data_IF_935422128722
#
_entry.id   IF_935422128722
#
_cell.length_a   1.000
_cell.length_b   1.000
_cell.length_c   1.000
_cell.angle_alpha   90.00
_cell.angle_beta   90.00
_cell.angle_gamma   90.00
#
_symmetry.space_group_name_H-M   'P 1'
#
loop_
_entity.id
_entity.type
_entity.pdbx_description
1 polymer ?
#
# COMPACT_ATOMS: atom_id res chain seq x y z
N UNK A 1 -14.24 -0.71 3.62
CA UNK A 1 -12.91 -1.37 2.68
C UNK A 1 -12.88 0.22 1.44
N UNK A 2 -11.73 1.10 1.90
CA UNK A 2 -11.47 1.65 0.59
C UNK A 2 -11.15 1.25 -0.27
N UNK A 3 -10.95 1.67 -1.83
CA UNK A 3 -10.28 0.81 -2.54
C UNK A 3 -9.02 1.54 -2.82
N UNK A 4 -7.88 0.73 -3.50
CA UNK A 4 -6.27 1.22 -3.82
C UNK A 4 -6.51 0.48 -4.98
N UNK A 5 -6.28 1.47 -5.87
CA UNK A 5 -5.99 1.13 -7.64
C UNK A 5 -4.50 1.34 -7.56
N UNK A 6 -3.48 0.03 -8.14
CA UNK A 6 -1.92 0.19 -8.23
C UNK A 6 -1.99 -0.12 -9.89
N UNK A 7 -1.18 1.14 -10.61
CA UNK A 7 -0.99 1.01 -12.01
C UNK A 7 -0.74 -0.43 -12.02
N UNK A 8 -1.08 -1.37 -12.88
CA UNK A 8 -0.28 -2.31 -13.73
C UNK A 8 -0.10 -3.84 -12.62
N UNK A 9 -0.70 -3.57 -11.43
CA UNK A 9 -1.34 -4.39 -10.44
C UNK A 9 -2.59 -4.95 -10.10
N UNK A 10 -3.41 -3.60 -9.81
CA UNK A 10 -5.03 -3.78 -9.89
C UNK A 10 -5.33 -3.22 -8.75
N UNK A 11 -6.63 -3.59 -8.77
CA UNK A 11 -7.31 -2.69 -7.65
C UNK A 11 -7.61 -4.09 -6.08
N UNK A 12 -7.12 -3.10 -4.65
CA UNK A 12 -7.42 -3.76 -3.78
C UNK A 12 -8.38 -3.08 -2.59
N UNK A 13 -8.77 -3.78 -2.17
CA UNK A 13 -9.46 -3.48 -0.87
C UNK A 13 -8.73 -3.12 0.46
N UNK A 14 -8.43 -2.16 1.03
CA UNK A 14 -7.73 -1.89 2.49
C UNK A 14 -8.59 -1.87 3.16
N UNK A 15 -7.92 -1.73 4.84
CA UNK A 15 -8.15 -0.73 5.81
C UNK A 15 -8.29 0.16 5.93
N UNK A 16 -9.42 0.99 6.20
CA UNK A 16 -9.45 2.60 6.30
C UNK A 16 -8.11 3.76 7.28
N UNK A 17 -7.74 2.66 8.19
CA UNK A 17 -6.67 3.57 8.83
C UNK A 17 -5.34 2.65 8.46
N UNK A 18 -5.23 2.10 7.28
CA UNK A 18 -3.83 1.63 6.83
C UNK A 18 -3.14 2.65 6.37
N UNK A 19 -1.58 2.93 6.75
CA UNK A 19 -0.82 3.68 5.85
C UNK A 19 -0.75 3.09 4.16
N UNK A 20 -0.71 3.99 3.55
CA UNK A 20 -0.90 3.56 2.30
C UNK A 20 0.33 2.77 1.68
N UNK A 21 1.82 3.07 2.30
CA UNK A 21 3.01 2.94 2.28
C UNK A 21 2.79 0.99 2.23
N UNK A 22 2.31 0.55 3.28
CA UNK A 22 2.07 -0.44 4.23
C UNK A 22 0.97 -1.40 2.58
N UNK A 23 0.06 -0.96 2.62
CA UNK A 23 -0.97 -1.19 1.53
C UNK A 23 -0.30 -1.26 0.29
N UNK A 24 0.22 -0.66 -0.13
CA UNK A 24 1.12 -1.36 -1.47
C UNK A 24 1.86 -2.28 -1.37
N UNK A 25 2.96 -2.30 -0.66
CA UNK A 25 3.93 -3.35 -0.18
C UNK A 25 2.86 -4.81 -0.33
N UNK A 26 2.12 -4.79 1.16
CA UNK A 26 1.85 -6.05 1.84
C UNK A 26 0.63 -6.66 0.90
N UNK A 27 -0.36 -5.66 0.57
CA UNK A 27 -1.67 -6.21 -0.04
C UNK A 27 -1.59 -5.66 -1.79
N UNK A 28 -0.59 -5.26 -2.23
CA UNK A 28 -0.77 -5.01 -3.62
C UNK A 28 0.81 -5.82 -3.99
N UNK A 29 1.80 -6.31 -3.27
CA UNK A 29 2.70 -6.65 -3.81
C UNK A 29 3.79 -6.01 -4.02
N UNK A 30 3.77 -4.84 -4.25
CA UNK A 30 4.10 -3.81 -4.76
C UNK A 30 5.48 -3.33 -3.88
N UNK A 31 6.76 -3.83 -4.53
CA UNK A 31 7.97 -2.77 -3.61
C UNK A 31 8.24 -1.37 -4.14
N UNK A 32 7.76 -0.29 -3.02
CA UNK A 32 8.35 0.92 -4.18
C UNK A 32 9.40 1.31 -3.77
N UNK A 33 10.75 0.75 -2.94
CA UNK A 33 11.79 1.20 -2.82
C UNK A 33 11.90 2.10 -1.59
N UNK A 34 11.39 2.13 -0.64
CA UNK A 34 11.24 3.27 0.27
C UNK A 34 12.31 2.61 1.51
N UNK A 35 13.00 3.79 2.18
CA UNK A 35 13.44 3.53 2.99
C UNK A 35 13.45 3.40 4.47
N UNK A 36 12.15 4.11 4.66
CA UNK A 36 11.38 4.29 6.41
C UNK A 36 10.95 2.94 6.72
N UNK A 37 10.80 1.94 6.11
CA UNK A 37 10.11 0.34 6.69
C UNK A 37 9.06 0.74 7.61
N UNK A 38 7.83 1.68 7.02
CA UNK A 38 7.08 2.12 7.98
C UNK A 38 6.90 3.37 9.22
N UNK A 39 8.16 3.37 8.86
CA UNK A 39 8.30 4.54 10.15
C UNK A 39 8.45 5.84 10.23
N UNK A 40 8.38 6.38 9.06
CA UNK A 40 8.12 7.61 8.97
C UNK A 40 6.62 8.08 9.29
N UNK A 41 7.08 9.53 10.53
CA UNK A 41 5.57 10.44 10.60
C UNK A 41 4.92 11.45 9.93
#
# INVERSE_FOLDING_TARGET
MPELEVEGAGTFDVDEDRRLVLAIEEDAGVDIMHQCGSHAH
#
